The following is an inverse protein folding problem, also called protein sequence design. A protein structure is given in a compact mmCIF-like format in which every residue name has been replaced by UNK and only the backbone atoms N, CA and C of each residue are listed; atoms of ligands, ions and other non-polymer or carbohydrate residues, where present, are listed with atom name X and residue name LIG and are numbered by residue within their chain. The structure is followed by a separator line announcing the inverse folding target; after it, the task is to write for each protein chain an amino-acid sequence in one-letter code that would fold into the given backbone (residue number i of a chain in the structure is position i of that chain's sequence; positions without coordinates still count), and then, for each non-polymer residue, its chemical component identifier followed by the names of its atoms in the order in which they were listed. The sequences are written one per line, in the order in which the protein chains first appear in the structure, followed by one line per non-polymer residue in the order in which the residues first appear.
data_IF_154682578742
#
_entry.id   IF_154682578742
#
_cell.length_a   1.000
_cell.length_b   1.000
_cell.length_c   1.000
_cell.angle_alpha   90.00
_cell.angle_beta   90.00
_cell.angle_gamma   90.00
#
_symmetry.space_group_name_H-M   'P 1'
#
loop_
_entity.id
_entity.type
_entity.pdbx_description
1 polymer ?
#
# COMPACT_ATOMS: atom_id res chain seq x y z
N UNK A 1 24.59 11.87 -3.72
CA UNK A 1 23.48 12.88 -4.51
C UNK A 1 22.18 12.21 -4.13
N UNK A 2 21.32 13.11 -3.94
CA UNK A 2 19.89 12.55 -3.78
C UNK A 2 19.59 12.52 -5.18
N UNK A 3 19.16 11.20 -5.65
CA UNK A 3 18.21 10.87 -6.69
C UNK A 3 17.09 11.99 -7.11
N UNK A 4 17.41 12.25 -8.44
CA UNK A 4 16.09 12.99 -8.57
C UNK A 4 14.54 12.32 -7.91
N UNK A 5 13.82 13.09 -7.14
CA UNK A 5 12.44 12.10 -7.27
C UNK A 5 11.75 12.24 -8.65
N UNK A 6 10.76 11.48 -9.11
CA UNK A 6 10.11 11.34 -9.46
C UNK A 6 8.99 12.79 -10.45
N UNK A 7 8.90 13.29 -11.83
CA UNK A 7 7.66 14.24 -10.72
C UNK A 7 6.47 14.07 -10.23
N UNK A 8 5.69 14.10 -9.12
CA UNK A 8 4.49 14.04 -8.88
C UNK A 8 3.33 13.75 -9.91
N UNK A 9 2.81 12.88 -9.88
CA UNK A 9 1.38 12.64 -10.81
C UNK A 9 0.50 13.73 -10.34
N UNK A 10 0.46 14.66 -10.70
CA UNK A 10 -0.68 15.70 -10.98
C UNK A 10 -1.98 15.81 -11.09
N UNK A 11 -3.20 15.68 -9.88
CA UNK A 11 -4.56 14.90 -10.23
C UNK A 11 -5.15 16.22 -10.81
N UNK A 12 -4.37 17.07 -11.28
CA UNK A 12 -5.29 18.51 -12.39
C UNK A 12 -5.37 18.04 -13.97
N UNK A 13 -6.36 17.76 -14.42
CA UNK A 13 -6.70 17.38 -15.67
C UNK A 13 -5.70 17.68 -16.85
N UNK A 14 -5.48 19.24 -16.71
CA UNK A 14 -4.28 19.85 -17.63
C UNK A 14 -2.96 18.93 -17.20
N UNK A 15 -2.56 18.83 -16.09
CA UNK A 15 -1.38 18.03 -15.95
C UNK A 15 -1.51 16.83 -16.20
N UNK A 16 -2.66 15.94 -16.06
CA UNK A 16 -2.73 14.45 -16.80
C UNK A 16 -2.13 14.90 -18.18
N UNK A 17 -3.25 15.39 -18.66
CA UNK A 17 -2.91 15.38 -20.07
C UNK A 17 -1.47 15.74 -20.35
N UNK A 18 -0.86 16.74 -20.19
CA UNK A 18 0.39 17.27 -20.81
C UNK A 18 1.58 16.50 -20.21
N UNK A 19 1.31 15.39 -19.21
CA UNK A 19 2.08 14.49 -18.71
C UNK A 19 2.13 13.24 -19.37
N UNK A 20 1.10 13.30 -19.97
CA UNK A 20 0.52 11.23 -21.24
C UNK A 20 1.01 12.34 -22.69
N UNK A 21 0.92 13.43 -22.80
CA UNK A 21 1.45 13.79 -23.87
C UNK A 21 2.88 14.06 -24.43
N UNK A 22 3.50 14.42 -23.22
CA UNK A 22 4.88 14.48 -22.84
C UNK A 22 5.53 13.18 -23.22
N UNK A 23 4.73 11.98 -22.90
CA UNK A 23 5.40 10.85 -22.53
C UNK A 23 6.08 10.70 -21.69
N UNK A 24 6.54 11.16 -20.35
CA UNK A 24 6.99 11.15 -18.97
C UNK A 24 6.62 9.99 -18.44
N UNK A 25 5.55 9.57 -18.26
CA UNK A 25 4.75 8.41 -17.90
C UNK A 25 5.44 7.10 -18.74
N UNK A 26 6.01 6.94 -19.71
CA UNK A 26 6.71 5.51 -20.64
C UNK A 26 8.05 5.52 -20.43
N UNK A 27 8.99 7.11 -19.57
CA UNK A 27 10.16 7.28 -19.36
C UNK A 27 10.30 6.08 -17.54
N UNK A 28 9.03 6.79 -16.74
CA UNK A 28 9.30 7.16 -16.05
C UNK A 28 8.51 5.43 -15.13
N UNK A 29 8.15 4.50 -16.16
CA UNK A 29 7.62 3.23 -15.35
C UNK A 29 9.20 1.94 -16.41
N UNK A 30 9.37 2.53 -17.04
CA UNK A 30 10.80 1.85 -17.99
C UNK A 30 12.01 2.04 -16.86
N UNK A 31 11.48 3.43 -15.72
CA UNK A 31 13.29 3.71 -15.14
C UNK A 31 12.90 2.66 -13.70
N UNK A 32 11.83 2.17 -13.11
CA UNK A 32 11.70 1.68 -11.71
C UNK A 32 11.51 0.35 -12.22
N UNK A 33 12.43 -0.68 -12.16
CA UNK A 33 12.80 -1.99 -12.21
C UNK A 33 11.62 -2.51 -10.61
N UNK A 34 10.72 -2.27 -10.43
CA UNK A 34 9.35 -2.56 -9.66
C UNK A 34 9.55 -4.25 -9.96
N UNK A 35 9.98 -5.05 -8.45
CA UNK A 35 9.67 -6.30 -8.60
C UNK A 35 8.24 -6.68 -8.84
N UNK A 36 8.27 -7.83 -9.27
CA UNK A 36 7.18 -8.40 -10.14
C UNK A 36 6.34 -8.24 -9.09
N UNK A 37 6.69 -8.77 -7.93
CA UNK A 37 6.21 -9.22 -6.30
C UNK A 37 5.06 -7.57 -6.30
N UNK A 38 5.79 -6.57 -6.24
CA UNK A 38 5.23 -5.46 -5.54
C UNK A 38 4.38 -4.68 -6.76
N UNK A 39 4.38 -5.51 -7.89
CA UNK A 39 3.29 -5.31 -8.55
C UNK A 39 2.39 -5.57 -8.60
N UNK A 40 2.42 -7.17 -8.37
CA UNK A 40 0.92 -8.02 -8.17
C UNK A 40 0.85 -7.57 -6.55
N UNK A 41 1.07 -6.77 -5.25
CA UNK A 41 0.84 -6.19 -4.44
C UNK A 41 -0.30 -5.08 -4.96
N UNK A 42 0.32 -4.12 -5.30
CA UNK A 42 -0.44 -2.89 -5.49
C UNK A 42 -1.99 -3.41 -6.42
N UNK A 43 -1.95 -4.45 -7.62
CA UNK A 43 -3.11 -4.74 -8.15
C UNK A 43 -3.78 -5.52 -7.58
N UNK A 44 -2.96 -6.51 -6.51
CA UNK A 44 -4.16 -7.34 -5.73
C UNK A 44 -5.16 -6.13 -4.81
N UNK A 45 -4.50 -5.07 -3.94
CA UNK A 45 -5.17 -4.32 -3.28
C UNK A 45 -6.24 -3.09 -4.05
N UNK A 46 -5.80 -2.99 -4.97
CA UNK A 46 -6.69 -2.64 -6.05
C UNK A 46 -8.10 -3.27 -6.06
N UNK A 47 -7.57 -4.42 -6.59
CA UNK A 47 -8.56 -5.21 -6.64
C UNK A 47 -9.62 -5.68 -5.78
N UNK A 48 -9.18 -5.43 -4.03
CA UNK A 48 -9.85 -5.71 -3.01
C UNK A 48 -10.82 -4.62 -2.98
N UNK A 49 -10.28 -3.58 -3.14
CA UNK A 49 -10.86 -2.02 -2.61
C UNK A 49 -11.94 -2.02 -4.16
N UNK A 50 -11.82 -2.59 -5.10
CA UNK A 50 -12.93 -2.07 -6.18
C UNK A 50 -14.02 -3.31 -5.70
N UNK A 51 -13.97 -4.62 -5.61
CA UNK A 51 -14.59 -5.71 -4.89
C UNK A 51 -15.61 -5.29 -3.52
N UNK A 52 -14.99 -4.29 -3.08
CA UNK A 52 -15.30 -4.00 -1.76
C UNK A 52 -17.00 -3.44 -1.67
N UNK A 53 -17.88 -3.91 -0.88
CA UNK A 53 -19.03 -2.91 -0.69
C UNK A 53 -18.56 -1.33 -0.68
N UNK A 54 -17.89 -1.05 0.01
CA UNK A 54 -17.21 0.21 0.44
C UNK A 54 -16.68 0.73 -0.36
N UNK A 55 -16.03 0.78 -1.60
CA UNK A 55 -15.21 0.58 -2.49
C UNK A 55 -15.56 2.48 -3.36
N UNK A 56 -16.93 2.63 -3.34
CA UNK A 56 -17.07 4.32 -3.24
C UNK A 56 -16.82 5.42 -2.34
N UNK A 57 -16.35 4.48 -0.87
CA UNK A 57 -15.69 5.14 0.17
C UNK A 57 -14.35 5.06 0.14
N UNK A 58 -13.41 4.06 0.04
CA UNK A 58 -12.46 3.40 0.29
C UNK A 58 -11.43 3.28 -1.30
N UNK A 59 -12.22 3.21 -2.20
CA UNK A 59 -11.31 3.31 -3.84
C UNK A 59 -11.18 4.55 -4.07
N UNK A 60 -9.78 5.11 -3.14
CA UNK A 60 -9.28 6.29 -2.97
C UNK A 60 -8.21 6.46 -3.05
N UNK A 61 -7.20 7.36 -3.87
CA UNK A 61 -7.39 8.15 -4.86
C UNK A 61 -8.03 7.08 -6.39
N UNK A 62 -9.11 8.25 -7.18
CA UNK A 62 -9.58 6.71 -8.31
C UNK A 62 -8.51 7.50 -9.26
N UNK A 63 -8.84 6.40 -10.63
CA UNK A 63 -7.61 6.66 -11.29
C UNK A 63 -8.17 8.15 -12.33
N UNK A 64 -7.16 8.32 -12.84
CA UNK A 64 -6.87 9.68 -14.01
C UNK A 64 -5.91 9.13 -15.05
N UNK A 65 -7.28 8.48 -15.79
CA UNK A 65 -6.55 7.75 -17.39
C UNK A 65 -6.76 8.42 -18.65
N UNK A 66 -6.01 8.73 -19.40
CA UNK A 66 -6.56 9.25 -20.62
C UNK A 66 -6.94 7.95 -21.77
N UNK A 67 -8.06 8.68 -22.53
CA UNK A 67 -8.80 7.30 -23.67
C UNK A 67 -7.49 7.64 -24.84
N UNK A 68 -7.33 5.92 -24.69
CA UNK A 68 -6.27 5.63 -26.10
C UNK A 68 -6.78 6.22 -27.51
N UNK A 69 -7.58 6.19 -27.26
CA UNK A 69 -8.12 6.54 -28.84
C UNK A 69 -8.67 8.05 -28.80
N UNK A 70 -9.28 8.81 -27.91
CA UNK A 70 -9.08 10.23 -27.81
C UNK A 70 -8.42 10.79 -26.65
N UNK A 71 -6.76 11.81 -27.14
CA UNK A 71 -6.29 12.32 -25.85
C UNK A 71 -7.12 13.35 -25.38
N UNK A 72 -8.53 13.82 -25.85
CA UNK A 72 -8.90 14.66 -25.15
C UNK A 72 -9.86 15.08 -24.08
N UNK A 73 -9.91 13.20 -23.65
CA UNK A 73 -10.89 13.07 -22.48
C UNK A 73 -10.21 11.96 -21.42
N UNK A 74 -10.71 11.63 -20.25
CA UNK A 74 -10.47 10.89 -19.38
C UNK A 74 -11.28 9.51 -19.26
N UNK A 75 -11.09 8.37 -19.73
CA UNK A 75 -11.41 6.87 -20.24
C UNK A 75 -11.96 6.86 -18.16
N UNK A 76 -10.82 7.08 -17.67
CA UNK A 76 -11.11 6.95 -16.26
C UNK A 76 -10.65 8.70 -15.45
N UNK A 77 -12.00 9.06 -14.87
CA UNK A 77 -12.40 10.14 -14.45
C UNK A 77 -12.49 10.49 -12.68
N UNK A 78 -12.35 10.54 -11.52
CA UNK A 78 -12.71 11.10 -10.50
C UNK A 78 -14.10 11.54 -10.33
N UNK A 79 -14.16 12.51 -11.44
CA UNK A 79 -15.47 13.53 -11.51
C UNK A 79 -16.89 12.51 -11.82
N UNK A 80 -16.28 11.26 -12.52
CA UNK A 80 -17.45 10.44 -13.12
C UNK A 80 -17.06 8.73 -13.10
N UNK A 81 -16.98 8.93 -12.33
CA UNK A 81 -16.16 7.38 -11.43
C UNK A 81 -17.06 5.96 -12.39
N UNK A 82 -16.61 5.30 -12.81
CA UNK A 82 -17.32 4.02 -14.07
C UNK A 82 -16.71 2.74 -13.18
N UNK A 83 -16.94 1.96 -11.82
CA UNK A 83 -16.32 1.50 -11.60
C UNK A 83 -16.20 0.06 -11.98
N UNK A 84 -17.61 -0.35 -12.70
CA UNK A 84 -17.79 -1.41 -13.72
C UNK A 84 -16.74 -1.61 -14.75
N UNK A 85 -16.47 -0.01 -15.47
CA UNK A 85 -15.84 -0.62 -16.65
C UNK A 85 -14.31 -0.74 -16.09
N UNK A 86 -13.63 0.23 -14.90
CA UNK A 86 -12.82 -0.22 -14.28
C UNK A 86 -12.12 -1.56 -13.52
N UNK A 87 -13.29 -2.10 -13.29
CA UNK A 87 -12.82 -3.53 -13.20
C UNK A 87 -12.60 -4.62 -14.44
N UNK A 88 -13.36 -4.06 -15.50
CA UNK A 88 -12.81 -4.91 -16.83
C UNK A 88 -11.57 -4.87 -17.31
N UNK A 89 -11.10 -3.60 -16.88
CA UNK A 89 -9.94 -2.94 -17.35
C UNK A 89 -8.79 -3.94 -16.67
N UNK A 90 -9.13 -4.01 -15.07
CA UNK A 90 -8.45 -4.38 -14.15
C UNK A 90 -8.04 -5.60 -14.48
N UNK A 91 -9.45 -6.70 -14.95
CA UNK A 91 -9.64 -8.34 -15.21
C UNK A 91 -8.55 -8.60 -16.04
N UNK A 92 -8.41 -7.44 -17.00
CA UNK A 92 -8.02 -7.72 -18.35
C UNK A 92 -6.58 -7.48 -17.91
N UNK A 93 -5.72 -6.89 -16.59
CA UNK A 93 -4.23 -6.68 -16.30
C UNK A 93 -3.76 -8.31 -15.49
N UNK A 94 -5.17 -8.51 -14.63
CA UNK A 94 -4.78 -9.88 -13.92
C UNK A 94 -4.57 -10.89 -14.81
N UNK A 95 -5.27 -11.19 -15.81
CA UNK A 95 -5.72 -12.18 -17.04
C UNK A 95 -3.86 -12.46 -17.70
N UNK A 96 -3.65 -11.36 -18.22
CA UNK A 96 -2.36 -10.97 -18.78
C UNK A 96 -1.06 -11.24 -17.48
N UNK A 97 -1.34 -10.59 -16.65
CA UNK A 97 -0.05 -11.13 -15.52
C UNK A 97 -0.38 -12.69 -15.05
N UNK A 98 -1.01 -13.63 -15.41
CA UNK A 98 -1.35 -14.88 -15.43
C UNK A 98 -0.77 -15.83 -16.23
N UNK A 99 -0.80 -15.08 -17.55
CA UNK A 99 -0.89 -15.73 -18.80
C UNK A 99 0.72 -15.11 -19.48
N UNK A 100 1.34 -14.42 -19.24
CA UNK A 100 2.39 -13.55 -19.83
C UNK A 100 3.59 -13.93 -18.84
N UNK A 101 4.76 -14.43 -19.89
CA UNK A 101 5.74 -14.95 -19.40
C UNK A 101 6.51 -14.44 -20.65
N UNK A 102 7.27 -13.24 -20.66
CA UNK A 102 8.19 -12.77 -21.62
C UNK A 102 8.44 -11.17 -21.49
N UNK A 103 9.58 -10.38 -22.24
CA UNK A 103 9.09 -9.45 -22.03
C UNK A 103 8.45 -8.35 -21.73
N UNK A 104 8.53 -7.10 -21.16
CA UNK A 104 7.23 -6.41 -20.99
C UNK A 104 6.91 -5.36 -22.08
N UNK A 105 7.54 -5.01 -23.61
CA UNK A 105 6.73 -4.72 -24.75
C UNK A 105 5.98 -5.85 -24.95
N UNK A 106 6.11 -7.28 -24.61
CA UNK A 106 5.08 -8.02 -25.34
C UNK A 106 3.96 -8.17 -24.22
N UNK A 107 3.79 -7.61 -23.29
CA UNK A 107 2.73 -7.68 -21.77
C UNK A 107 2.56 -6.99 -22.26
N UNK A 108 2.72 -5.65 -22.66
CA UNK A 108 1.97 -4.61 -22.99
C UNK A 108 1.29 -4.70 -24.74
N UNK A 109 1.91 -5.47 -25.39
CA UNK A 109 0.85 -5.52 -26.73
C UNK A 109 -0.20 -6.69 -26.81
N UNK A 110 -0.15 -7.64 -25.81
CA UNK A 110 -1.57 -8.42 -25.14
C UNK A 110 -2.66 -7.63 -24.40
N UNK A 111 -1.76 -6.79 -23.33
CA UNK A 111 -2.88 -6.09 -23.02
C UNK A 111 -3.65 -4.90 -23.87
N UNK A 112 -2.67 -4.10 -24.58
CA UNK A 112 -3.63 -3.06 -26.18
C UNK A 112 -4.90 -4.56 -26.19
N UNK A 113 -4.03 -5.18 -27.00
CA UNK A 113 -5.37 -6.46 -27.15
C UNK A 113 -6.87 -6.73 -27.16
N UNK A 114 -6.47 -7.30 -25.40
CA UNK A 114 -7.55 -7.52 -24.49
C UNK A 114 -8.55 -6.06 -24.48
N UNK A 115 -8.10 -5.31 -23.73
CA UNK A 115 -8.35 -3.95 -23.77
C UNK A 115 -7.73 -2.93 -23.54
N UNK A 116 -7.99 -2.08 -23.98
CA UNK A 116 -7.27 -0.73 -24.41
C UNK A 116 -6.59 0.00 -23.29
N UNK A 117 -7.76 0.09 -22.25
CA UNK A 117 -7.46 0.48 -20.84
C UNK A 117 -6.66 -0.60 -20.08
N UNK A 118 -6.28 -1.81 -20.03
CA UNK A 118 -5.50 -2.02 -19.52
C UNK A 118 -4.23 -1.81 -18.79
N UNK A 119 -3.29 -1.25 -19.80
CA UNK A 119 -2.11 -1.03 -19.65
C UNK A 119 -1.84 0.33 -19.45
N UNK A 120 -2.27 1.24 -19.37
CA UNK A 120 -2.93 2.53 -18.81
C UNK A 120 -2.89 2.90 -17.94
N UNK A 121 -3.76 1.76 -17.20
CA UNK A 121 -4.32 1.41 -15.73
C UNK A 121 -3.45 0.79 -14.83
N UNK A 122 -2.50 -0.20 -15.63
CA UNK A 122 -1.41 -0.83 -14.87
C UNK A 122 -0.64 0.30 -14.67
N UNK A 123 -0.22 1.15 -15.49
CA UNK A 123 0.87 2.25 -15.60
C UNK A 123 0.09 3.38 -14.34
N UNK A 124 -1.42 3.73 -14.09
CA UNK A 124 -1.14 4.87 -13.47
C UNK A 124 -1.02 3.50 -11.75
N UNK A 125 -1.81 2.33 -11.65
CA UNK A 125 -2.06 1.56 -10.53
C UNK A 125 0.00 1.83 -9.67
N UNK A 126 0.95 2.01 -10.70
CA UNK A 126 2.41 2.04 -10.40
C UNK A 126 2.99 3.42 -10.03
N UNK A 127 2.28 3.57 -10.96
CA UNK A 127 3.09 5.61 -10.94
C UNK A 127 2.05 6.33 -9.97
N UNK A 128 0.87 5.91 -9.71
CA UNK A 128 0.29 6.87 -8.32
C UNK A 128 0.64 6.17 -7.20
N UNK A 129 1.79 4.91 -6.75
CA UNK A 129 1.91 4.87 -5.58
C UNK A 129 3.79 5.39 -5.30
N UNK A 130 3.83 6.14 -4.67
CA UNK A 130 4.62 7.15 -4.33
C UNK A 130 5.75 6.87 -3.40
N UNK A 131 4.95 5.53 -2.80
CA UNK A 131 6.01 4.96 -1.27
C UNK A 131 6.91 3.91 -2.36
N UNK A 132 8.21 4.55 -1.75
CA UNK A 132 8.96 3.19 -2.49
C UNK A 132 8.97 1.95 -1.47
N UNK A 133 8.36 1.42 -2.47
CA UNK A 133 8.45 0.05 -1.53
C UNK A 133 8.87 -1.34 -2.58
N UNK A 134 9.77 -2.09 -1.66
CA UNK A 134 11.05 -2.58 -1.76
C UNK A 134 10.33 -4.24 -1.18
N UNK A 135 10.69 -5.22 -1.64
CA UNK A 135 10.82 -6.90 -1.14
C UNK A 135 11.64 -7.26 -0.28
N UNK A 136 11.58 -7.72 0.67
CA UNK A 136 12.51 -7.70 1.49
C UNK A 136 13.31 -9.24 1.21
N UNK A 137 14.92 -9.30 0.68
CA UNK A 137 15.75 -10.85 0.48
C UNK A 137 15.27 -11.71 2.12
N UNK A 138 15.31 -12.96 1.72
CA UNK A 138 14.92 -13.73 2.99
C UNK A 138 16.26 -13.23 3.63
N UNK A 139 17.29 -12.94 3.76
CA UNK A 139 18.27 -12.90 4.72
C UNK A 139 18.18 -12.00 5.80
N UNK A 140 17.05 -10.77 4.95
CA UNK A 140 16.59 -9.43 5.61
C UNK A 140 15.21 -9.02 6.36
N UNK A 141 14.26 -10.49 6.15
CA UNK A 141 13.41 -10.67 6.69
C UNK A 141 13.24 -10.54 8.39
N UNK A 142 12.31 -9.68 8.85
CA UNK A 142 11.55 -10.00 10.03
C UNK A 142 11.14 -11.51 10.57
N UNK A 143 12.03 -12.54 11.29
CA UNK A 143 11.74 -13.75 11.27
C UNK A 143 10.81 -13.91 12.45
N UNK A 144 10.19 -12.92 13.25
CA UNK A 144 9.10 -13.18 13.53
C UNK A 144 7.49 -13.03 13.39
N UNK A 145 7.78 -12.58 11.68
CA UNK A 145 6.53 -12.50 11.08
C UNK A 145 6.50 -13.03 10.25
N UNK A 146 6.85 -14.59 9.96
CA UNK A 146 6.96 -15.36 9.58
C UNK A 146 5.86 -15.72 7.88
N UNK A 147 6.41 -14.56 7.78
CA UNK A 147 5.45 -14.39 5.82
C UNK A 147 6.63 -13.94 5.11
N UNK A 148 6.59 -14.76 3.53
CA UNK A 148 7.83 -14.65 2.81
C UNK A 148 7.49 -13.17 2.12
N UNK A 149 6.52 -12.43 2.44
CA UNK A 149 6.03 -12.11 1.93
C UNK A 149 5.68 -10.55 2.81
N UNK A 150 7.24 -9.80 2.79
CA UNK A 150 7.64 -8.94 3.54
C UNK A 150 8.27 -7.49 2.86
N UNK A 151 7.18 -6.42 3.05
CA UNK A 151 7.92 -5.50 2.37
C UNK A 151 8.78 -4.26 2.97
N UNK A 152 9.53 -3.43 2.97
CA UNK A 152 9.90 -2.52 3.48
C UNK A 152 9.44 -1.19 2.47
N UNK A 153 8.87 -0.03 3.25
CA UNK A 153 8.11 0.98 2.57
C UNK A 153 9.26 2.14 3.29
N UNK A 154 10.79 2.47 1.97
CA UNK A 154 11.77 3.52 2.54
C UNK A 154 11.14 4.26 2.78
N UNK A 155 10.25 5.13 1.80
CA UNK A 155 9.87 6.45 2.38
C UNK A 155 8.15 6.33 1.91
N UNK A 156 7.19 7.06 2.43
CA UNK A 156 5.86 7.31 2.51
C UNK A 156 5.83 8.44 1.39
N UNK A 157 4.50 9.62 0.89
CA UNK A 157 5.02 10.98 0.14
C UNK A 157 5.36 11.35 0.56
N UNK A 158 6.22 12.11 -0.19
CA UNK A 158 7.96 13.15 0.00
C UNK A 158 7.38 14.02 1.42
N UNK A 159 6.14 15.18 0.72
CA UNK A 159 5.67 15.80 2.29
C UNK A 159 5.10 15.15 3.22
N UNK A 160 4.88 14.01 3.47
CA UNK A 160 4.21 13.49 4.84
C UNK A 160 5.15 12.64 5.57
N UNK A 161 6.72 12.22 4.63
CA UNK A 161 7.79 12.02 5.02
C UNK A 161 8.68 13.25 5.76
N UNK A 162 8.32 13.99 4.58
CA UNK A 162 9.87 15.48 5.38
C UNK A 162 8.82 15.62 6.72
N UNK A 163 7.62 16.01 6.93
CA UNK A 163 7.01 16.09 8.30
C UNK A 163 7.36 15.48 8.92
N UNK A 164 6.79 13.97 9.07
CA UNK A 164 7.46 12.42 9.53
C UNK A 164 9.01 12.98 10.19
N UNK A 165 9.61 13.26 9.48
CA UNK A 165 11.41 13.41 10.28
C UNK A 165 11.61 14.61 11.26
N UNK A 166 10.95 15.53 10.12
CA UNK A 166 10.61 16.84 11.14
C UNK A 166 10.44 16.67 12.56
N UNK A 167 9.38 16.10 12.89
CA UNK A 167 8.64 15.59 14.12
C UNK A 167 9.24 14.13 15.25
N UNK A 168 10.12 13.03 14.27
CA UNK A 168 10.73 12.84 15.29
C UNK A 168 12.19 13.27 15.15
N UNK A 169 12.79 13.79 15.07
CA UNK A 169 13.90 14.84 15.28
C UNK A 169 13.46 15.29 16.53
N UNK A 170 12.28 16.12 16.51
CA UNK A 170 12.01 17.08 17.96
C UNK A 170 11.63 15.83 18.92
N UNK A 171 10.83 15.06 18.87
CA UNK A 171 10.27 14.13 19.78
C UNK A 171 10.75 12.59 19.93
N UNK A 172 11.46 12.20 19.27
CA UNK A 172 11.85 10.65 19.05
C UNK A 172 10.41 9.95 18.26
N UNK A 173 10.89 8.69 17.67
CA UNK A 173 10.11 7.71 17.44
C UNK A 173 10.36 6.43 18.09
N UNK A 174 8.84 5.25 18.29
CA UNK A 174 9.04 3.79 18.48
C UNK A 174 8.01 3.31 17.21
N UNK A 175 7.93 2.16 17.32
CA UNK A 175 7.46 0.95 16.34
C UNK A 175 6.64 0.84 17.14
N UNK A 176 5.19 0.55 16.30
CA UNK A 176 3.94 -0.10 17.30
C UNK A 176 3.27 -0.84 14.95
N UNK A 177 2.26 -2.11 15.68
CA UNK A 177 1.57 -2.42 14.88
C UNK A 177 0.20 -1.88 14.52
N UNK A 178 -0.01 -1.88 13.20
CA UNK A 178 -1.85 -1.32 12.34
C UNK A 178 -1.94 -2.59 11.58
N UNK A 179 -3.37 -2.70 11.87
CA UNK A 179 -4.06 -3.50 11.05
C UNK A 179 -5.10 -2.81 10.62
N UNK A 180 -5.27 -3.83 9.45
CA UNK A 180 -6.44 -2.92 8.32
C UNK A 180 -6.80 -4.70 7.44
N UNK A 181 -8.20 -4.55 7.02
CA UNK A 181 -8.31 -5.30 6.10
C UNK A 181 -7.89 -4.59 4.45
N UNK A 182 -7.48 -5.90 3.62
CA UNK A 182 -6.66 -5.59 2.25
C UNK A 182 -7.31 -4.70 1.42
N UNK A 183 -8.61 -4.39 1.71
CA UNK A 183 -8.88 -3.46 0.60
C UNK A 183 -8.69 -2.07 0.97
N UNK A 184 -8.79 -1.74 2.54
CA UNK A 184 -8.25 0.00 2.64
C UNK A 184 -6.56 0.28 2.31
N UNK A 185 -5.72 -0.82 2.04
CA UNK A 185 -4.53 -0.69 1.67
C UNK A 185 -4.26 -0.28 0.26
N UNK A 186 -5.37 0.44 -0.67
CA UNK A 186 -5.03 0.70 -1.71
C UNK A 186 -5.03 2.28 -1.54
N UNK A 187 -5.95 2.85 -0.79
CA UNK A 187 -5.63 4.00 0.08
C UNK A 187 -4.45 4.25 0.90
N UNK A 188 -4.23 3.65 1.76
CA UNK A 188 -3.65 3.38 2.54
C UNK A 188 -1.86 3.94 2.48
N UNK A 189 -1.52 3.03 0.80
CA UNK A 189 -0.52 2.68 0.32
C UNK A 189 -0.01 4.12 -0.30
N UNK A 190 -1.14 4.98 -0.71
CA UNK A 190 -1.09 6.25 -1.35
C UNK A 190 -1.13 7.53 -0.32
N UNK A 191 -2.25 7.48 0.77
CA UNK A 191 -2.22 8.73 1.55
C UNK A 191 -1.54 8.27 2.92
N UNK A 192 -1.07 7.48 3.22
CA UNK A 192 -0.39 6.64 4.80
C UNK A 192 -1.73 6.59 5.33
N UNK A 193 -1.74 6.31 6.48
CA UNK A 193 -2.78 6.02 7.15
C UNK A 193 -3.11 7.32 8.03
N UNK A 194 -4.67 7.44 7.88
CA UNK A 194 -5.43 8.60 8.25
C UNK A 194 -6.29 8.91 9.75
N UNK A 195 -6.05 9.42 10.68
CA UNK A 195 -7.53 9.21 11.23
C UNK A 195 -8.83 9.69 11.11
N UNK A 196 -9.26 8.25 10.73
CA UNK A 196 -10.73 7.54 10.45
C UNK A 196 -11.55 8.60 11.21
N UNK A 197 -11.76 8.48 12.63
CA UNK A 197 -12.33 8.53 13.75
C UNK A 197 -13.15 9.83 13.65
N UNK A 198 -14.85 9.42 13.36
CA UNK A 198 -15.97 9.95 12.98
C UNK A 198 -16.10 10.78 11.51
N UNK A 199 -15.54 9.85 11.06
CA UNK A 199 -15.75 10.17 9.31
C UNK A 199 -16.15 8.59 8.30
N UNK A 200 -16.76 8.90 7.45
CA UNK A 200 -16.72 8.15 6.59
C UNK A 200 -16.10 6.63 6.50
N UNK A 201 -15.07 6.66 6.62
CA UNK A 201 -13.89 5.75 7.12
C UNK A 201 -13.50 5.05 7.96
N UNK A 202 -14.60 5.25 9.05
CA UNK A 202 -14.80 4.89 10.37
C UNK A 202 -14.87 3.52 10.52
N UNK A 203 -14.64 1.98 10.57
CA UNK A 203 -14.62 1.11 10.39
C UNK A 203 -15.15 0.29 12.09
N UNK A 204 -14.11 0.70 12.63
CA UNK A 204 -14.24 0.58 14.45
C UNK A 204 -14.68 1.69 15.09
N UNK A 205 -15.18 1.41 16.48
CA UNK A 205 -15.60 2.41 17.08
C UNK A 205 -14.48 3.35 17.74
N UNK A 206 -14.43 4.60 18.20
CA UNK A 206 -13.08 5.44 18.63
C UNK A 206 -13.05 5.30 20.35
N UNK A 207 -12.98 4.09 20.69
CA UNK A 207 -13.39 3.93 22.34
C UNK A 207 -12.49 4.86 22.73
N UNK A 208 -11.04 4.97 22.64
CA UNK A 208 -10.29 5.41 23.18
C UNK A 208 -9.47 7.34 22.65
N UNK A 209 -10.45 7.40 22.41
CA UNK A 209 -10.76 8.74 21.75
C UNK A 209 -10.58 9.25 20.04
N UNK A 210 -10.19 10.08 19.32
CA UNK A 210 -10.12 9.93 18.28
C UNK A 210 -8.33 10.07 17.28
N UNK A 211 -8.40 9.19 17.15
CA UNK A 211 -6.77 8.77 16.21
C UNK A 211 -6.62 7.67 14.91
N UNK A 212 -5.59 7.37 14.59
CA UNK A 212 -4.94 6.34 14.37
C UNK A 212 -5.05 5.36 15.40
N UNK A 213 -5.58 4.24 15.24
CA UNK A 213 -5.49 2.64 16.65
C UNK A 213 -3.80 2.29 15.96
N UNK A 214 -3.23 1.76 17.41
CA UNK A 214 -1.96 0.99 16.81
C UNK A 214 -1.41 0.34 17.92
N UNK A 215 -0.90 -0.37 18.01
CA UNK A 215 -0.64 -1.62 19.26
C UNK A 215 1.07 -2.17 19.26
N UNK A 216 1.53 -2.16 20.32
CA UNK A 216 2.77 -2.60 20.47
C UNK A 216 3.21 -4.01 20.07
N UNK A 217 1.29 -4.76 20.41
CA UNK A 217 1.43 -6.00 20.05
C UNK A 217 0.81 -6.74 19.00
N UNK A 218 1.50 -7.36 18.88
CA UNK A 218 1.09 -8.06 17.02
C UNK A 218 -0.34 -8.44 17.11
N UNK A 219 -1.00 -9.38 18.26
CA UNK A 219 -1.99 -9.92 18.22
C UNK A 219 -3.10 -9.15 18.24
N UNK A 220 -3.17 -7.89 18.47
CA UNK A 220 -4.21 -7.24 18.52
C UNK A 220 -4.21 -6.40 17.32
N UNK A 221 -3.69 -6.05 16.47
CA UNK A 221 -3.65 -5.86 14.84
C UNK A 221 -3.98 -7.02 14.07
N UNK A 222 -3.39 -7.76 14.46
CA UNK A 222 -3.96 -9.15 13.87
C UNK A 222 -5.51 -9.15 13.79
N UNK A 223 -6.00 -9.21 14.87
CA UNK A 223 -7.59 -9.30 14.43
C UNK A 223 -8.04 -7.62 14.20
N UNK A 224 -7.77 -6.45 14.02
CA UNK A 224 -8.35 -5.32 12.62
C UNK A 224 -7.69 -5.99 11.20
N UNK A 225 -7.00 -6.73 11.20
CA UNK A 225 -6.53 -7.24 9.51
C UNK A 225 -7.19 -7.76 8.74
N UNK A 226 -8.37 -8.61 9.42
CA UNK A 226 -9.40 -9.51 8.48
C UNK A 226 -8.86 -11.29 9.25
N UNK A 227 -8.23 -10.96 9.73
CA UNK A 227 -7.48 -12.55 10.16
C UNK A 227 -8.17 -12.80 11.43
N UNK A 228 -9.61 -13.44 11.32
CA UNK A 228 -10.41 -14.65 11.87
C UNK A 228 -9.79 -15.94 11.57
N UNK A 229 -8.78 -16.57 12.37
CA UNK A 229 -9.01 -18.03 12.66
C UNK A 229 -10.08 -18.28 12.23
N UNK A 230 -10.61 -18.99 10.97
CA UNK A 230 -11.51 -19.60 10.84
C UNK A 230 -11.16 -20.26 9.01
N UNK A 231 -11.10 -21.12 8.96
CA UNK A 231 -10.77 -21.61 7.00
C UNK A 231 -9.52 -21.71 6.42
N UNK A 232 -8.41 -22.53 7.22
CA UNK A 232 -7.10 -23.08 6.26
C UNK A 232 -7.85 -23.82 4.46
N UNK A 233 -7.75 -23.07 3.27
CA UNK A 233 -7.52 -23.44 2.40
C UNK A 233 -6.36 -23.40 1.29
N UNK A 234 -6.19 -24.42 0.47
CA UNK A 234 -5.15 -25.37 0.16
C UNK A 234 -4.28 -24.04 -0.32
N UNK A 235 -2.97 -24.40 -0.26
CA UNK A 235 -1.95 -23.33 -1.04
C UNK A 235 -1.67 -23.15 -2.55
N UNK A 236 -2.22 -22.16 -3.58
CA UNK A 236 -2.19 -22.50 -4.75
C UNK A 236 -0.52 -22.12 -5.10
N UNK A 237 -0.01 -22.27 -6.06
CA UNK A 237 1.40 -21.78 -6.76
C UNK A 237 2.02 -20.95 -6.96
N UNK A 238 1.05 -20.07 -7.05
CA UNK A 238 0.91 -18.81 -7.89
C UNK A 238 0.32 -17.49 -7.22
N UNK A 239 1.40 -16.88 -6.62
CA UNK A 239 1.27 -15.28 -5.67
C UNK A 239 -0.08 -14.57 -5.39
N UNK A 240 -0.30 -14.54 -4.66
CA UNK A 240 -1.49 -13.40 -4.59
C UNK A 240 -2.86 -13.38 -5.31
N UNK A 241 -3.10 -14.91 -5.99
CA UNK A 241 -3.73 -15.24 -6.53
C UNK A 241 -5.23 -15.85 -5.44
N UNK A 242 -4.98 -16.10 -4.34
CA UNK A 242 -5.57 -16.45 -3.24
C UNK A 242 -6.53 -14.85 -2.65
N UNK A 243 -8.00 -15.27 -2.86
CA UNK A 243 -9.25 -14.27 -2.59
C UNK A 243 -9.01 -13.69 -0.99
N UNK A 244 -7.91 -14.37 0.19
CA UNK A 244 -8.13 -14.73 1.50
C UNK A 244 -6.54 -13.79 1.39
N UNK A 245 -6.37 -12.72 1.47
CA UNK A 245 -5.56 -12.34 1.68
C UNK A 245 -5.10 -11.17 3.17
N UNK A 246 -4.60 -11.18 3.86
CA UNK A 246 -4.49 -10.13 5.03
C UNK A 246 -3.72 -9.35 5.21
N UNK A 247 -3.60 -8.48 5.67
CA UNK A 247 -2.14 -7.74 5.69
C UNK A 247 -2.07 -6.87 7.36
N UNK A 248 -0.60 -6.73 7.81
CA UNK A 248 -0.77 -6.14 9.02
C UNK A 248 0.40 -4.91 8.61
N UNK A 249 0.73 -3.88 9.05
CA UNK A 249 1.63 -2.74 8.75
C UNK A 249 2.78 -3.12 10.33
N UNK A 250 3.94 -2.51 10.06
CA UNK A 250 4.42 -2.23 11.48
C UNK A 250 4.79 -0.59 10.67
N UNK A 251 4.24 0.23 12.03
CA UNK A 251 4.69 1.73 11.72
C UNK A 251 5.71 2.25 12.64
N UNK A 252 6.52 3.22 12.30
CA UNK A 252 7.01 4.17 12.95
C UNK A 252 6.50 5.05 13.54
N UNK A 253 6.13 5.86 15.06
CA UNK A 253 5.11 6.70 15.79
C UNK A 253 5.81 7.59 16.03
N UNK A 254 5.77 9.06 16.20
CA UNK A 254 6.15 9.88 16.92
C UNK A 254 6.15 9.63 18.43
N UNK A 255 6.87 9.55 19.34
CA UNK A 255 6.85 9.62 20.59
C UNK A 255 6.54 11.29 21.40
N UNK A 256 5.42 12.19 20.70
CA UNK A 256 5.22 13.09 20.97
C UNK A 256 3.76 13.40 22.28
N UNK A 257 3.82 14.36 22.87
CA UNK A 257 2.61 14.21 23.88
C UNK A 257 1.40 14.03 23.61
N UNK A 258 0.87 13.97 22.26
CA UNK A 258 -0.04 13.86 21.47
C UNK A 258 -0.55 12.06 21.22
N UNK A 259 0.46 11.30 21.80
CA UNK A 259 0.18 9.59 21.46
C UNK A 259 -0.24 9.62 22.96
N UNK A 260 -1.58 8.91 22.61
CA UNK A 260 -2.56 8.60 23.89
C UNK A 260 -2.08 7.05 23.85
N UNK A 261 -1.93 6.82 25.42
CA UNK A 261 -1.01 5.34 25.31
C UNK A 261 -2.30 4.38 26.43
N UNK A 262 -3.19 3.90 26.46
CA UNK A 262 -4.60 2.94 27.26
C UNK A 262 -3.38 1.57 27.23
N UNK A 263 -2.44 1.21 28.04
CA UNK A 263 -2.11 -0.09 27.87
C UNK A 263 -1.55 -0.37 26.56
N UNK A 264 -2.23 -1.39 25.98
CA UNK A 264 -0.88 -1.83 24.68
C UNK A 264 -2.40 -1.34 23.44
N UNK A 265 -3.18 -0.24 23.47
CA UNK A 265 -3.59 0.08 22.73
C UNK A 265 -3.62 1.59 22.60
N UNK A 266 -3.13 2.18 21.31
CA UNK A 266 -2.32 3.36 21.42
C UNK A 266 -3.14 4.31 20.15
N UNK A 267 -3.14 5.79 20.34
CA UNK A 267 -4.28 6.62 19.71
C UNK A 267 -3.51 7.23 19.23
N UNK A 268 -2.61 7.52 17.70
CA UNK A 268 -2.20 8.86 17.54
C UNK A 268 -2.85 9.81 17.16
N UNK A 269 -3.52 10.90 17.10
CA UNK A 269 -4.57 11.78 16.72
C UNK A 269 -3.95 12.57 15.14
N UNK A 270 -2.48 12.68 15.22
CA UNK A 270 -2.15 13.22 14.12
C UNK A 270 -1.58 12.30 13.26
N UNK A 271 -2.14 12.19 11.65
CA UNK A 271 -1.76 11.26 10.49
C UNK A 271 -0.45 11.63 10.42
N UNK A 272 0.26 13.05 10.43
CA UNK A 272 1.88 12.74 9.87
C UNK A 272 2.89 12.12 11.00
N UNK A 273 2.21 12.12 12.07
CA UNK A 273 3.26 11.40 13.17
C UNK A 273 2.95 9.82 13.07
N UNK A 274 2.57 9.08 12.17
CA UNK A 274 2.61 7.54 11.74
C UNK A 274 2.65 7.54 10.35
N UNK A 275 3.77 6.80 10.32
CA UNK A 275 4.12 6.34 9.04
C UNK A 275 4.93 4.47 8.71
N UNK A 276 3.61 4.44 7.92
CA UNK A 276 4.50 2.69 7.66
C UNK A 276 5.46 2.44 7.04
N UNK A 277 6.37 1.58 7.59
CA UNK A 277 7.95 1.22 7.01
C UNK A 277 7.76 -0.10 6.83
N UNK A 278 6.81 -1.25 7.27
CA UNK A 278 6.79 -2.50 6.93
C UNK A 278 5.46 -2.77 6.89
N UNK A 279 4.84 -3.55 5.91
CA UNK A 279 4.01 -4.18 5.39
C UNK A 279 4.30 -6.02 5.02
N UNK A 280 3.36 -6.58 5.94
CA UNK A 280 3.54 -8.05 5.73
C UNK A 280 2.07 -8.48 5.43
N UNK A 281 2.43 -9.49 4.25
CA UNK A 281 0.99 -9.88 4.14
C UNK A 281 0.89 -11.24 3.92
N UNK A 282 -0.25 -12.02 4.00
CA UNK A 282 -0.54 -13.61 4.54
C UNK A 282 -1.41 -13.95 3.72
N UNK A 283 -1.31 -15.49 3.41
CA UNK A 283 -2.56 -15.65 2.72
C UNK A 283 -2.86 -17.28 3.67
N UNK A 284 -3.82 -17.50 3.27
CA UNK A 284 -4.84 -18.92 3.80
C UNK A 284 -4.85 -18.33 5.28
N UNK A 285 -4.84 -17.42 6.01
CA UNK A 285 -5.45 -17.32 7.50
C UNK A 285 -3.87 -17.41 7.93
N UNK A 286 -2.82 -17.89 7.83
CA UNK A 286 -1.65 -18.03 8.45
C UNK A 286 -1.10 -16.21 8.74
N UNK A 287 -1.11 -16.34 10.35
CA UNK A 287 -0.31 -15.29 10.92
C UNK A 287 1.00 -15.26 11.49
N UNK A 288 1.76 -14.21 11.60
CA UNK A 288 2.90 -14.03 12.47
C UNK A 288 3.27 -14.36 14.00
N UNK A 289 3.91 -14.59 14.74
CA UNK A 289 4.12 -14.36 15.75
C UNK A 289 2.89 -13.76 16.82
N UNK A 290 2.20 -14.07 17.35
CA UNK A 290 0.65 -13.19 18.13
C UNK A 290 1.47 -12.76 19.33
N UNK A 291 2.47 -13.14 20.28
CA UNK A 291 2.89 -12.25 21.33
C UNK A 291 4.44 -11.58 20.99
N UNK A 292 4.46 -10.89 19.93
CA UNK A 292 5.46 -9.92 19.50
C UNK A 292 5.09 -8.59 20.09
N UNK A 293 6.36 -8.05 21.32
CA UNK A 293 6.12 -6.88 21.59
C UNK A 293 7.54 -5.76 21.03
N UNK A 294 6.63 -4.92 20.06
CA UNK A 294 7.62 -4.03 19.58
C UNK A 294 8.51 -3.16 20.68
N UNK A 295 7.99 -2.75 21.96
CA UNK A 295 8.87 -2.42 22.61
C UNK A 295 9.83 -3.26 23.35
N UNK A 296 10.02 -4.12 23.27
CA UNK A 296 11.00 -5.07 24.15
C UNK A 296 12.56 -4.76 22.56
N UNK A 297 13.32 -4.82 23.70
CA UNK A 297 14.64 -4.27 23.33
C UNK A 297 15.21 -5.34 21.87
N UNK A 298 15.20 -6.25 22.42
CA UNK A 298 15.37 -7.64 20.66
C UNK A 298 15.11 -7.18 19.91
N UNK A 299 13.44 -6.97 20.29
CA UNK A 299 12.47 -6.70 18.53
C UNK A 299 12.68 -5.23 18.07
N UNK A 300 13.03 -4.15 18.94
CA UNK A 300 13.00 -3.03 18.88
C UNK A 300 14.76 -3.00 17.80
N UNK A 301 15.61 -3.59 18.39
CA UNK A 301 17.21 -3.82 17.22
C UNK A 301 16.87 -4.73 16.26
N UNK A 302 16.06 -5.49 16.00
CA UNK A 302 16.08 -6.39 14.61
C UNK A 302 14.91 -5.14 13.81
N UNK A 303 14.13 -4.65 14.35
CA UNK A 303 13.29 -4.18 13.68
C UNK A 303 14.68 -2.76 12.83
N UNK A 304 14.99 -1.99 13.62
CA UNK A 304 16.24 -1.27 13.23
C UNK A 304 17.50 -1.52 12.63
N UNK A 305 17.79 -2.61 12.98
CA UNK A 305 18.90 -3.22 11.85
C UNK A 305 17.98 -3.62 10.20
N UNK A 306 17.18 -4.18 10.54
CA UNK A 306 16.66 -4.39 9.00
C UNK A 306 16.47 -2.82 8.07
N UNK A 307 15.68 -1.66 8.44
CA UNK A 307 15.38 -0.80 8.29
C UNK A 307 17.36 0.07 7.69
N UNK A 308 18.20 0.02 8.50
CA UNK A 308 19.55 0.31 8.63
C UNK A 308 20.34 -0.34 7.03
N UNK A 309 19.87 -1.63 7.02
CA UNK A 309 20.30 -2.41 6.17
C UNK A 309 19.79 -2.25 4.36
N UNK A 310 18.82 -1.92 4.66
CA UNK A 310 17.94 -1.32 3.56
C UNK A 310 18.05 0.33 2.93
N UNK A 311 18.91 0.72 3.59
CA UNK A 311 19.03 2.55 2.89
C UNK A 311 20.34 2.24 2.71
N UNK A 312 20.87 1.39 2.29
CA UNK A 312 22.71 1.11 1.96
C UNK A 312 22.55 0.54 0.28
#
# INVERSE_FOLDING_TARGET
SPVPFPPAVCTRELCVFSFYTLGVMSGATDEVATGAEVVDLLVAMCRAALQSSRKGIIFEPYPSVVDPFNPKILAFSPKRKSYNRLQKALDSVLLIRRMAQGPYSEIKKQMDKIDPLAYPLLQWILASNRSHIVKLPWNRQLKFMHTPHQFLLISGPPSKEARFQTARKLHGSTFAFHGSHIENWHSILRNGLVNASYTKFQLHGAAYGKGIYLSPISSISFGYSGMNCILKTHPSSLFLQNRNLNCIALCEVITSKDLQKHGNIWVCPISDHVCTRFLFVYENGQVGDVHINTQEARIHREILQVIASAQL
#
